data_IF_105249409582
#
_entry.id   IF_105249409582
#
_cell.length_a   1.000
_cell.length_b   1.000
_cell.length_c   1.000
_cell.angle_alpha   90.00
_cell.angle_beta   90.00
_cell.angle_gamma   90.00
#
_symmetry.space_group_name_H-M   'P 1'
#
loop_
_entity.id
_entity.type
_entity.pdbx_description
1 polymer ?
#
# COMPACT_ATOMS: atom_id res chain seq x y z
N UNK A 1 3.14 -11.14 -19.35
CA UNK A 1 3.32 -12.48 -19.12
C UNK A 1 5.00 -13.24 -18.98
N UNK A 2 5.18 -13.69 -18.18
CA UNK A 2 6.41 -14.40 -17.49
C UNK A 2 6.34 -15.70 -17.57
N UNK A 3 6.96 -16.54 -18.24
CA UNK A 3 7.36 -17.60 -18.08
C UNK A 3 6.13 -18.40 -18.53
N UNK A 4 5.10 -17.95 -18.90
CA UNK A 4 3.85 -18.70 -19.46
C UNK A 4 2.84 -18.42 -18.35
N UNK A 5 2.91 -17.35 -17.69
CA UNK A 5 2.12 -17.18 -16.60
C UNK A 5 1.70 -15.29 -17.03
N UNK A 6 0.14 -15.12 -17.20
CA UNK A 6 -0.33 -14.18 -16.76
C UNK A 6 -0.10 -13.31 -15.17
N UNK A 7 0.32 -11.83 -15.16
CA UNK A 7 1.02 -11.48 -14.09
C UNK A 7 -0.03 -10.18 -13.64
N UNK A 8 -0.92 -9.86 -12.33
CA UNK A 8 -1.03 -8.96 -12.03
C UNK A 8 -0.24 -8.13 -10.66
N UNK A 9 0.58 -7.22 -10.77
CA UNK A 9 0.99 -6.89 -10.32
C UNK A 9 0.19 -6.09 -8.73
N UNK A 10 -0.12 -6.73 -7.46
CA UNK A 10 -0.91 -6.28 -6.43
C UNK A 10 -0.76 -4.97 -5.75
N UNK A 11 0.43 -4.84 -5.89
CA UNK A 11 1.56 -3.75 -4.96
C UNK A 11 2.65 -2.91 -6.09
N UNK A 12 2.63 -2.17 -6.84
CA UNK A 12 3.48 -1.35 -7.45
C UNK A 12 3.05 0.31 -7.14
N UNK A 13 4.21 0.90 -6.79
CA UNK A 13 4.49 2.64 -6.77
C UNK A 13 4.25 3.47 -8.15
N UNK A 14 4.47 4.26 -7.41
CA UNK A 14 4.43 5.56 -8.55
C UNK A 14 5.45 6.34 -7.93
N UNK A 15 6.11 7.11 -8.47
CA UNK A 15 7.00 8.59 -7.76
C UNK A 15 5.90 10.35 -8.51
N UNK A 16 5.25 10.72 -7.21
CA UNK A 16 4.47 12.04 -8.26
C UNK A 16 5.77 12.59 -8.48
N UNK A 17 5.10 13.15 -9.42
CA UNK A 17 6.68 14.15 -9.70
C UNK A 17 5.79 15.93 -8.87
N UNK A 18 7.29 15.76 -8.25
CA UNK A 18 7.05 17.23 -7.85
C UNK A 18 6.39 18.63 -7.91
N UNK A 19 6.05 18.49 -9.21
CA UNK A 19 4.97 19.81 -9.45
C UNK A 19 3.66 19.09 -9.89
N UNK A 20 2.91 18.50 -8.79
CA UNK A 20 1.71 17.87 -9.25
C UNK A 20 0.68 18.28 -8.23
N UNK A 21 1.51 19.30 -6.82
CA UNK A 21 0.42 20.12 -6.13
C UNK A 21 0.66 21.39 -6.62
N UNK A 22 1.07 21.59 -7.46
CA UNK A 22 0.87 23.00 -8.14
C UNK A 22 0.08 23.18 -9.53
N UNK A 23 -0.09 21.73 -10.15
CA UNK A 23 -0.95 21.61 -11.32
C UNK A 23 -2.28 20.80 -10.53
N UNK A 24 -2.75 20.16 -9.56
CA UNK A 24 -3.81 19.86 -9.14
C UNK A 24 -4.48 20.46 -7.79
N UNK A 25 -3.75 20.65 -7.32
CA UNK A 25 -4.36 21.20 -5.70
C UNK A 25 -4.83 22.83 -6.27
N UNK A 26 -6.15 22.99 -5.26
CA UNK A 26 -6.35 24.43 -5.39
C UNK A 26 -5.77 25.38 -5.52
N UNK A 27 -5.94 27.03 -6.24
CA UNK A 27 -5.02 27.90 -6.06
C UNK A 27 -4.66 28.12 -4.28
N UNK A 28 -5.98 28.31 -3.60
CA UNK A 28 -6.16 28.42 -2.28
C UNK A 28 -5.19 27.78 -1.51
N UNK A 29 -4.66 26.77 -1.74
CA UNK A 29 -4.13 25.46 -0.82
C UNK A 29 -2.41 25.43 -1.43
N UNK A 30 -1.98 25.70 -2.24
CA UNK A 30 -0.51 25.96 -3.01
C UNK A 30 0.10 25.82 -2.02
N UNK A 31 0.00 27.82 -1.58
CA UNK A 31 0.91 28.33 -0.53
C UNK A 31 1.39 27.35 0.52
N UNK A 32 0.68 26.11 1.13
CA UNK A 32 0.69 25.09 1.96
C UNK A 32 1.48 24.69 1.89
N UNK A 33 1.77 23.99 0.79
CA UNK A 33 2.69 22.94 0.48
C UNK A 33 3.45 23.68 -0.32
N UNK A 34 4.73 23.02 0.13
CA UNK A 34 6.52 24.00 -0.22
C UNK A 34 7.22 22.49 -0.63
N UNK A 35 7.63 22.23 -2.04
CA UNK A 35 8.77 21.95 -2.54
C UNK A 35 9.78 22.50 -2.71
N UNK A 36 11.13 22.57 -2.25
CA UNK A 36 12.34 23.19 -1.91
C UNK A 36 13.29 22.29 -2.16
N UNK A 37 14.98 23.68 -2.23
CA UNK A 37 15.69 22.97 -2.37
C UNK A 37 16.44 22.38 -3.52
N UNK A 38 17.75 21.79 -4.07
CA UNK A 38 18.21 20.94 -5.14
C UNK A 38 17.69 20.07 -5.26
N UNK A 39 17.12 19.45 -6.50
CA UNK A 39 16.15 18.33 -7.02
C UNK A 39 15.03 18.09 -5.94
N UNK A 40 13.99 19.53 -5.53
CA UNK A 40 12.99 19.30 -4.85
C UNK A 40 13.09 18.31 -3.50
N UNK A 41 13.83 18.55 -3.02
CA UNK A 41 14.47 17.92 -1.67
C UNK A 41 13.80 17.42 -0.58
N UNK A 42 13.60 18.87 -0.45
CA UNK A 42 12.53 19.80 0.92
C UNK A 42 11.04 19.67 0.42
N UNK A 43 10.54 18.95 1.58
CA UNK A 43 8.79 19.14 1.25
C UNK A 43 8.39 19.28 2.74
N UNK A 44 7.83 20.34 2.67
CA UNK A 44 6.60 20.43 3.70
C UNK A 44 5.00 20.98 3.47
N UNK A 45 4.30 20.27 4.81
CA UNK A 45 2.71 21.23 4.47
C UNK A 45 2.68 22.44 5.90
N UNK A 46 2.45 23.32 5.79
CA UNK A 46 1.63 24.26 6.97
C UNK A 46 3.55 24.51 7.85
N UNK A 47 4.62 23.97 6.48
CA UNK A 47 6.20 24.62 7.44
C UNK A 47 6.18 23.29 8.53
N UNK A 48 5.24 21.93 8.15
CA UNK A 48 6.17 20.87 8.71
C UNK A 48 6.40 20.02 7.55
N UNK A 49 7.62 20.19 8.14
CA UNK A 49 8.72 18.40 6.86
C UNK A 49 7.05 17.41 6.28
N UNK A 50 7.11 16.51 5.48
CA UNK A 50 6.25 15.41 5.38
C UNK A 50 7.22 14.24 5.60
N UNK A 51 7.91 13.90 6.25
CA UNK A 51 8.65 12.87 6.75
C UNK A 51 9.70 12.86 7.18
N UNK A 52 10.03 11.61 8.17
CA UNK A 52 11.43 12.03 8.61
C UNK A 52 12.62 12.91 7.90
N UNK A 53 12.16 12.02 6.62
CA UNK A 53 13.28 11.69 5.97
C UNK A 53 13.49 13.42 5.19
N UNK A 54 12.89 13.98 5.44
CA UNK A 54 13.03 15.72 4.78
C UNK A 54 13.51 16.33 6.02
N UNK A 55 13.37 15.82 7.21
CA UNK A 55 14.23 16.48 8.47
C UNK A 55 16.08 16.37 8.41
N UNK A 56 15.90 15.00 8.09
CA UNK A 56 17.06 15.04 8.09
C UNK A 56 18.24 14.98 6.96
N UNK A 57 18.12 15.60 5.91
CA UNK A 57 18.41 15.91 4.38
C UNK A 57 19.24 16.98 4.76
N UNK A 58 20.74 16.64 4.32
CA UNK A 58 21.89 16.90 3.75
C UNK A 58 21.31 17.60 2.61
N UNK A 59 20.95 19.10 2.43
CA UNK A 59 20.82 19.87 1.36
C UNK A 59 22.19 20.16 0.49
N UNK A 60 23.15 20.01 0.69
CA UNK A 60 24.34 20.48 -0.14
C UNK A 60 24.42 19.25 -0.90
N UNK A 61 24.22 18.28 -0.79
CA UNK A 61 24.15 17.25 -1.72
C UNK A 61 23.65 16.96 -2.85
N UNK A 62 23.41 17.25 -3.98
CA UNK A 62 22.97 17.47 -5.37
C UNK A 62 22.44 16.91 -6.12
N UNK A 63 22.38 15.74 -5.57
CA UNK A 63 21.74 13.98 -5.75
C UNK A 63 20.31 13.51 -5.43
N UNK A 64 19.73 14.21 -4.72
CA UNK A 64 18.26 14.13 -3.86
C UNK A 64 17.49 14.18 -4.38
N UNK A 65 16.51 12.87 -5.27
CA UNK A 65 15.36 13.08 -5.88
C UNK A 65 14.18 13.08 -4.81
N UNK A 66 14.29 13.36 -3.22
CA UNK A 66 12.71 13.07 -2.50
C UNK A 66 12.67 12.34 -1.96
N UNK A 67 13.23 11.09 -2.78
CA UNK A 67 13.31 9.52 -2.03
C UNK A 67 14.56 9.45 -1.26
N UNK A 68 14.36 8.75 -0.02
CA UNK A 68 15.73 8.49 0.51
C UNK A 68 16.42 6.88 -0.18
N UNK A 69 15.69 6.01 -0.81
CA UNK A 69 16.29 5.26 -1.62
C UNK A 69 16.72 6.00 -3.33
N UNK A 70 16.41 6.69 -3.34
CA UNK A 70 17.14 7.26 -4.71
C UNK A 70 18.81 8.09 -4.68
N UNK A 71 18.81 8.37 -3.36
CA UNK A 71 20.22 8.41 -2.70
C UNK A 71 21.88 7.15 -3.08
N UNK A 72 20.93 6.22 -3.56
CA UNK A 72 21.49 4.96 -3.69
C UNK A 72 21.80 5.01 -5.46
N UNK A 73 23.00 5.02 -5.34
CA UNK A 73 23.47 4.75 -6.72
C UNK A 73 23.16 3.63 -7.68
N UNK A 74 23.15 2.43 -6.97
CA UNK A 74 22.28 1.27 -7.56
C UNK A 74 21.11 1.45 -7.91
N UNK A 75 20.00 1.83 -7.02
CA UNK A 75 18.91 2.25 -7.55
C UNK A 75 18.85 3.57 -9.12
N UNK A 76 19.70 5.04 -8.71
CA UNK A 76 19.82 5.36 -10.01
C UNK A 76 20.13 4.62 -11.27
N UNK A 77 21.43 3.61 -11.38
CA UNK A 77 21.67 2.84 -12.25
C UNK A 77 20.48 1.65 -12.68
N UNK A 78 19.72 0.98 -11.71
CA UNK A 78 18.69 -0.24 -12.07
C UNK A 78 17.45 1.02 -12.55
N UNK A 79 17.57 2.02 -12.57
CA UNK A 79 16.12 2.69 -12.48
C UNK A 79 16.68 3.88 -13.96
N UNK A 80 17.28 3.72 -14.23
CA UNK A 80 17.71 5.16 -15.31
C UNK A 80 17.56 5.53 -16.19
N UNK A 81 17.12 4.47 -16.92
CA UNK A 81 15.73 4.89 -18.18
C UNK A 81 13.96 5.62 -17.53
N UNK A 82 14.01 4.92 -16.72
CA UNK A 82 12.50 5.42 -15.88
C UNK A 82 12.80 6.95 -15.40
N UNK A 83 13.73 7.13 -14.89
CA UNK A 83 14.64 8.30 -14.05
C UNK A 83 14.51 9.28 -14.98
N UNK A 84 15.32 9.15 -16.03
CA UNK A 84 15.32 10.16 -17.58
C UNK A 84 14.07 11.01 -17.77
N UNK A 85 13.14 9.91 -17.70
CA UNK A 85 11.68 11.11 -17.94
C UNK A 85 10.85 10.67 -16.74
N UNK A 86 11.59 11.25 -15.69
CA UNK A 86 10.62 11.30 -14.48
C UNK A 86 9.63 10.12 -13.99
N UNK A 87 9.57 8.87 -14.29
CA UNK A 87 8.98 7.61 -14.02
C UNK A 87 7.43 8.32 -14.87
N UNK A 88 7.20 8.69 -15.91
CA UNK A 88 6.12 9.01 -16.46
C UNK A 88 5.12 7.89 -16.84
N UNK A 89 3.84 7.43 -17.16
CA UNK A 89 3.25 6.25 -17.47
C UNK A 89 3.64 5.26 -18.73
N UNK A 90 4.50 5.84 -19.49
CA UNK A 90 4.94 5.51 -21.03
C UNK A 90 5.93 4.10 -20.00
N UNK A 91 6.96 4.98 -18.95
CA UNK A 91 8.04 4.16 -18.77
C UNK A 91 7.76 3.07 -17.60
N UNK A 92 6.96 3.30 -16.98
CA UNK A 92 6.28 1.87 -15.94
C UNK A 92 5.65 0.93 -17.08
N UNK A 93 4.56 1.23 -18.01
CA UNK A 93 4.08 0.23 -18.41
C UNK A 93 5.41 -0.70 -19.56
N UNK A 94 6.65 0.22 -19.81
CA UNK A 94 7.76 -0.04 -20.69
C UNK A 94 8.19 -1.52 -19.65
N UNK A 95 8.52 -1.15 -18.42
CA UNK A 95 9.49 -1.32 -17.18
C UNK A 95 8.21 -2.91 -16.61
N UNK A 96 7.31 -2.55 -16.79
CA UNK A 96 5.47 -3.83 -16.61
C UNK A 96 5.84 -4.75 -17.93
N UNK A 97 5.82 -4.45 -19.24
CA UNK A 97 7.19 -5.24 -20.13
C UNK A 97 7.96 -6.02 -19.79
N UNK A 98 9.45 -5.31 -19.41
CA UNK A 98 10.82 -5.88 -18.90
C UNK A 98 10.53 -6.97 -17.98
N UNK A 99 9.59 -6.40 -17.03
CA UNK A 99 9.06 -8.00 -15.98
C UNK A 99 8.32 -8.99 -16.74
N UNK A 100 7.86 -8.96 -17.10
CA UNK A 100 6.40 -9.33 -17.94
C UNK A 100 5.03 -9.30 -16.73
N UNK A 101 4.90 -8.64 -16.40
CA UNK A 101 3.85 -7.78 -15.42
C UNK A 101 2.53 -7.41 -16.85
N UNK A 102 1.32 -8.38 -16.73
CA UNK A 102 0.30 -7.71 -17.38
C UNK A 102 -0.57 -5.97 -17.25
N UNK A 103 -0.77 -6.11 -15.80
CA UNK A 103 -1.56 -5.46 -14.50
C UNK A 103 -0.80 -4.90 -13.77
N UNK A 104 -1.39 -3.86 -13.40
CA UNK A 104 -0.56 -3.22 -12.10
C UNK A 104 -1.73 -2.62 -11.03
N UNK A 105 -1.62 -2.63 -9.97
CA UNK A 105 -2.37 -1.78 -9.15
C UNK A 105 -1.03 -1.02 -8.34
N UNK A 106 -1.73 0.88 -8.58
CA UNK A 106 -0.38 1.67 -8.28
C UNK A 106 -0.60 2.38 -7.37
N UNK A 107 -0.22 2.33 -6.05
CA UNK A 107 0.52 2.87 -4.76
C UNK A 107 1.35 4.36 -5.47
N UNK A 108 0.73 5.23 -3.64
CA UNK A 108 0.93 6.29 -3.51
C UNK A 108 2.53 5.93 -2.99
N UNK A 109 3.82 6.93 -3.47
CA UNK A 109 5.22 6.52 -2.61
C UNK A 109 5.36 7.87 -1.92
N UNK A 110 5.03 8.84 -1.82
CA UNK A 110 5.17 10.48 -1.22
C UNK A 110 3.59 10.58 -0.18
N UNK A 111 2.30 10.22 -0.81
CA UNK A 111 1.28 9.71 -0.36
C UNK A 111 1.39 8.79 0.73
N UNK A 112 2.38 7.97 0.81
CA UNK A 112 2.44 7.06 1.78
C UNK A 112 2.53 7.78 3.36
N UNK A 113 3.37 9.36 3.57
CA UNK A 113 3.51 9.84 4.27
C UNK A 113 2.77 11.02 4.75
N UNK A 114 2.09 11.22 3.98
CA UNK A 114 1.30 12.81 3.67
C UNK A 114 -0.03 12.36 4.72
N UNK A 115 -0.53 11.30 3.77
CA UNK A 115 -1.63 10.58 5.08
C UNK A 115 -1.48 10.26 6.36
N UNK A 116 -0.22 10.19 6.45
CA UNK A 116 0.24 9.93 8.16
C UNK A 116 0.33 11.23 9.29
N UNK A 117 -0.46 12.56 8.32
CA UNK A 117 0.12 13.24 9.60
C UNK A 117 -1.68 13.74 10.73
N UNK A 118 -1.02 13.65 11.98
CA UNK A 118 -2.47 13.95 12.60
C UNK A 118 -3.16 15.33 12.60
N UNK A 119 -2.15 16.52 12.32
CA UNK A 119 -2.04 17.70 12.23
C UNK A 119 -2.68 18.71 11.47
N UNK A 120 -2.97 17.59 10.35
CA UNK A 120 -3.41 18.20 8.74
C UNK A 120 -5.38 18.83 9.17
N UNK A 121 -5.18 20.00 8.52
CA UNK A 121 -6.45 20.88 8.54
C UNK A 121 -7.13 19.39 7.22
N UNK A 122 -8.42 19.13 8.15
CA UNK A 122 -9.22 18.37 6.77
C UNK A 122 -9.90 19.21 6.00
N UNK A 123 -9.50 19.91 5.65
CA UNK A 123 -10.01 20.75 4.12
C UNK A 123 -8.86 20.73 3.45
N UNK A 124 -7.74 20.64 3.81
CA UNK A 124 -6.31 20.59 3.34
C UNK A 124 -6.07 19.07 3.14
N UNK A 125 -6.25 18.33 3.82
CA UNK A 125 -5.99 16.60 3.53
C UNK A 125 -6.51 16.10 2.31
N UNK A 126 -8.45 16.69 2.14
CA UNK A 126 -9.16 15.99 1.66
C UNK A 126 -9.15 17.06 -0.15
N UNK A 127 -8.02 18.06 0.03
CA UNK A 127 -8.03 18.64 -0.96
C UNK A 127 -6.63 18.08 -1.99
N UNK A 128 -5.48 17.52 -0.57
CA UNK A 128 -4.78 16.65 -1.35
C UNK A 128 -5.11 15.29 -2.05
N UNK A 129 -6.03 14.63 -1.08
CA UNK A 129 -6.25 13.25 -1.68
C UNK A 129 -7.41 13.30 -2.66
N UNK A 130 -7.78 14.68 -3.30
CA UNK A 130 -8.62 14.74 -4.66
C UNK A 130 -7.78 14.75 -5.83
N UNK A 131 -6.33 15.74 -5.46
CA UNK A 131 -5.57 16.26 -6.64
C UNK A 131 -4.65 15.16 -6.45
N UNK A 132 -4.14 14.48 -5.80
CA UNK A 132 -3.75 13.05 -6.02
C UNK A 132 -4.28 12.20 -7.10
N UNK A 133 -5.83 11.89 -6.45
CA UNK A 133 -6.69 11.21 -7.14
C UNK A 133 -7.14 11.44 -8.74
N UNK A 134 -6.70 12.66 -8.41
CA UNK A 134 -7.35 13.11 -10.18
C UNK A 134 -5.66 12.90 -10.71
N UNK A 135 -4.62 13.05 -10.33
CA UNK A 135 -3.70 13.17 -10.98
C UNK A 135 -3.33 11.70 -11.33
N UNK A 136 -3.21 10.84 -10.49
CA UNK A 136 -3.34 9.37 -10.62
C UNK A 136 -4.08 8.81 -11.45
N UNK A 137 -5.77 9.14 -11.82
CA UNK A 137 -6.22 8.66 -13.27
C UNK A 137 -5.91 9.03 -14.01
N UNK A 138 -5.67 10.82 -14.09
CA UNK A 138 -4.67 11.32 -15.14
C UNK A 138 -3.50 9.94 -15.30
N UNK A 139 -2.67 10.11 -14.67
CA UNK A 139 -1.84 8.70 -15.22
C UNK A 139 -2.28 7.47 -15.06
N UNK A 140 -3.22 7.12 -15.01
CA UNK A 140 -3.52 5.52 -15.48
C UNK A 140 -4.54 5.43 -16.88
N UNK A 141 -4.48 6.90 -16.82
CA UNK A 141 -5.27 6.67 -18.38
C UNK A 141 -4.63 6.59 -19.40
N UNK A 142 -2.88 6.41 -19.19
CA UNK A 142 -2.25 6.33 -20.47
C UNK A 142 -2.53 4.52 -20.90
N UNK A 143 -2.69 3.92 -20.35
CA UNK A 143 -3.07 2.50 -20.27
C UNK A 143 -4.35 1.59 -19.21
N UNK A 144 -5.36 2.37 -19.42
CA UNK A 144 -6.35 2.42 -18.27
C UNK A 144 -6.80 0.71 -18.45
N UNK A 145 -6.29 -0.31 -19.44
CA UNK A 145 -6.45 -1.37 -19.23
C UNK A 145 -5.53 -2.56 -18.54
N UNK A 146 -4.12 -2.03 -17.97
CA UNK A 146 -3.12 -2.18 -17.85
C UNK A 146 -2.60 -1.62 -16.39
N UNK A 147 -3.03 -0.13 -16.03
CA UNK A 147 -2.71 0.71 -15.20
C UNK A 147 -4.17 1.07 -13.93
N UNK A 148 -3.76 0.74 -12.77
CA UNK A 148 -5.33 0.66 -11.82
C UNK A 148 -4.71 1.54 -10.57
N UNK A 149 -5.54 2.49 -9.87
CA UNK A 149 -4.95 3.26 -9.15
C UNK A 149 -5.56 2.49 -8.04
N UNK A 150 -4.83 2.99 -6.56
CA UNK A 150 -5.57 3.37 -5.48
C UNK A 150 -5.48 4.10 -4.46
N UNK A 151 -6.55 4.83 -4.32
CA UNK A 151 -7.22 6.19 -4.08
C UNK A 151 -6.58 6.54 -2.32
N UNK A 152 -6.07 7.62 -2.34
CA UNK A 152 -6.34 8.29 -0.81
C UNK A 152 -7.63 8.78 -0.08
N UNK A 153 -7.45 9.29 0.93
CA UNK A 153 -8.85 9.90 1.84
C UNK A 153 -8.38 10.17 2.87
N UNK A 154 -9.41 11.21 3.12
CA UNK A 154 -8.83 12.27 3.88
C UNK A 154 -9.49 11.50 5.58
N UNK A 155 -8.29 10.62 6.33
CA UNK A 155 -8.89 9.88 7.19
C UNK A 155 -9.36 11.10 9.05
N UNK A 156 -8.62 11.80 8.39
CA UNK A 156 -8.80 13.42 9.74
C UNK A 156 -9.73 13.64 10.03
N UNK A 157 -10.85 13.26 8.72
CA UNK A 157 -12.02 14.01 8.71
C UNK A 157 -13.01 12.10 7.97
N UNK A 158 -13.79 11.53 8.86
CA UNK A 158 -14.16 10.34 7.84
C UNK A 158 -15.41 10.54 7.38
N UNK A 159 -16.00 11.66 7.28
CA UNK A 159 -17.22 12.16 6.65
C UNK A 159 -16.97 12.11 5.47
N UNK A 160 -15.69 13.23 5.15
CA UNK A 160 -15.05 13.77 3.93
C UNK A 160 -14.28 12.70 3.17
N UNK A 161 -14.25 11.94 4.11
CA UNK A 161 -13.69 10.41 3.60
C UNK A 161 -14.29 9.66 2.73
N UNK A 162 -15.62 9.69 3.16
CA UNK A 162 -16.46 8.87 2.05
C UNK A 162 -16.75 9.53 1.33
N UNK A 163 -16.85 10.65 0.69
CA UNK A 163 -17.11 11.62 -0.22
C UNK A 163 -15.87 11.39 -0.81
N UNK A 164 -14.88 11.50 -0.63
CA UNK A 164 -13.85 11.26 -1.66
C UNK A 164 -13.42 9.92 -2.22
N UNK A 165 -13.73 8.75 -1.48
CA UNK A 165 -14.13 7.27 -1.95
C UNK A 165 -14.52 7.84 -2.67
N UNK A 166 -16.23 8.01 -2.87
CA UNK A 166 -17.20 7.43 -3.53
C UNK A 166 -16.52 8.20 -5.32
N UNK A 167 -16.54 9.22 -4.74
CA UNK A 167 -15.59 10.18 -6.01
C UNK A 167 -14.48 9.42 -6.46
N UNK A 168 -13.31 8.82 -6.04
CA UNK A 168 -12.21 8.23 -6.65
C UNK A 168 -12.48 6.99 -7.22
N UNK A 169 -13.76 6.18 -6.69
CA UNK A 169 -13.78 4.69 -7.51
C UNK A 169 -14.67 5.15 -8.27
N UNK A 170 -16.00 6.04 -8.01
CA UNK A 170 -17.43 5.88 -8.96
C UNK A 170 -16.71 6.80 -10.20
N UNK A 171 -16.13 7.96 -10.37
CA UNK A 171 -15.67 8.93 -11.14
C UNK A 171 -14.07 8.82 -11.95
N UNK A 172 -13.41 8.57 -10.64
CA UNK A 172 -11.80 8.50 -11.45
C UNK A 172 -11.33 6.55 -11.98
N UNK A 173 -11.88 5.62 -11.19
CA UNK A 173 -12.01 4.43 -11.46
C UNK A 173 -11.02 3.69 -10.64
N UNK A 174 -10.61 4.50 -9.79
CA UNK A 174 -9.80 4.14 -8.59
C UNK A 174 -10.53 2.31 -7.85
N UNK A 175 -9.60 1.34 -7.54
CA UNK A 175 -9.71 -0.12 -7.33
C UNK A 175 -9.82 -0.24 -5.83
N UNK A 176 -8.83 0.45 -5.02
CA UNK A 176 -8.68 0.39 -3.60
C UNK A 176 -8.91 1.52 -3.42
N UNK A 177 -8.87 1.70 -1.93
CA UNK A 177 -7.97 2.89 -0.83
C UNK A 177 -7.00 2.49 -0.19
N UNK A 178 -5.97 3.27 0.09
CA UNK A 178 -4.89 3.34 0.71
C UNK A 178 -5.11 3.55 2.21
N UNK A 179 -4.60 2.79 2.90
CA UNK A 179 -4.65 3.11 4.29
C UNK A 179 -3.57 2.52 5.20
N UNK A 180 -3.32 3.22 6.27
CA UNK A 180 -1.72 2.70 7.08
C UNK A 180 -2.77 2.07 8.73
N UNK A 181 -1.89 1.02 8.56
CA UNK A 181 -1.91 0.10 10.00
C UNK A 181 -2.11 0.65 11.06
N UNK A 182 -1.14 2.36 11.29
CA UNK A 182 -0.94 2.92 12.53
C UNK A 182 -2.19 4.16 12.82
N UNK A 183 -2.47 4.37 14.08
CA UNK A 183 -3.28 4.84 14.52
C UNK A 183 -3.11 6.17 14.10
N UNK A 184 -4.22 7.51 13.44
CA UNK A 184 -4.30 8.60 13.41
C UNK A 184 -5.31 9.22 13.83
N UNK A 185 -4.93 10.22 14.65
CA UNK A 185 -5.99 11.01 15.27
C UNK A 185 -6.19 10.23 16.46
N UNK A 186 -5.85 9.74 17.03
CA UNK A 186 -5.90 8.41 18.14
C UNK A 186 -6.81 7.21 17.75
N UNK A 187 -7.07 7.19 16.36
CA UNK A 187 -7.99 5.96 16.04
C UNK A 187 -7.35 5.12 15.14
N UNK A 188 -7.75 3.30 15.77
CA UNK A 188 -7.21 1.96 15.91
C UNK A 188 -8.12 2.13 14.37
N UNK A 189 -8.30 1.13 13.63
CA UNK A 189 -8.45 0.65 12.09
C UNK A 189 -10.49 0.08 12.91
N UNK A 190 -10.15 -0.20 14.18
CA UNK A 190 -11.22 -0.94 14.61
C UNK A 190 -11.97 0.25 14.94
N UNK A 191 -11.95 1.52 14.93
CA UNK A 191 -12.67 2.39 15.46
C UNK A 191 -14.30 2.74 14.94
N UNK A 192 -15.18 2.94 15.75
CA UNK A 192 -16.51 3.19 15.04
C UNK A 192 -16.46 4.49 14.11
N UNK A 193 -15.57 5.43 14.20
CA UNK A 193 -15.60 6.36 13.21
C UNK A 193 -15.05 5.98 11.98
N UNK A 194 -14.97 5.00 11.76
CA UNK A 194 -14.41 4.40 10.79
C UNK A 194 -15.31 3.91 9.81
N UNK A 195 -16.08 3.19 10.31
CA UNK A 195 -17.46 2.63 9.79
C UNK A 195 -17.71 2.97 8.39
N UNK A 196 -18.64 4.20 8.17
CA UNK A 196 -19.32 4.53 7.30
C UNK A 196 -18.54 4.60 5.75
N UNK A 197 -16.96 4.21 6.60
CA UNK A 197 -15.73 4.60 5.35
C UNK A 197 -16.12 2.81 4.51
N UNK A 198 -15.68 1.95 5.35
CA UNK A 198 -16.06 0.31 5.64
C UNK A 198 -17.47 0.06 4.71
N UNK A 199 -18.28 0.82 5.33
CA UNK A 199 -19.72 1.04 4.74
C UNK A 199 -19.44 1.10 3.42
N UNK A 200 -19.15 1.73 2.78
CA UNK A 200 -18.98 2.78 1.76
C UNK A 200 -17.95 2.15 0.66
N UNK A 201 -17.00 1.41 1.10
CA UNK A 201 -15.88 0.09 0.64
C UNK A 201 -16.94 -0.99 0.22
N UNK A 202 -17.29 -1.36 1.24
CA UNK A 202 -18.05 -2.70 0.99
C UNK A 202 -19.27 -2.58 0.02
N UNK A 203 -19.82 -1.54 -0.51
CA UNK A 203 -20.95 -1.24 -1.26
C UNK A 203 -20.54 -0.76 -2.78
N UNK A 204 -19.43 -0.45 -2.72
CA UNK A 204 -18.35 0.30 -3.85
C UNK A 204 -17.36 -1.52 -4.30
N UNK A 205 -17.50 -1.69 -3.69
CA UNK A 205 -16.65 -3.52 -3.58
C UNK A 205 -15.29 -3.59 -3.71
N UNK A 206 -14.80 -1.49 -3.86
CA UNK A 206 -13.19 -1.72 -3.69
C UNK A 206 -12.63 -2.40 -2.25
N UNK A 207 -11.43 -2.21 -2.36
CA UNK A 207 -10.44 -2.85 -1.40
C UNK A 207 -9.89 -2.12 -0.42
N UNK A 208 -10.08 -2.70 0.85
CA UNK A 208 -9.01 -1.71 1.60
C UNK A 208 -7.57 -1.98 1.70
N UNK A 209 -6.76 -1.49 1.21
CA UNK A 209 -5.67 -1.85 1.24
C UNK A 209 -4.14 -1.04 2.13
N UNK A 210 -4.08 -2.68 3.35
CA UNK A 210 -3.21 -1.79 4.27
C UNK A 210 -1.81 -2.09 4.10
N UNK A 211 -1.44 -0.25 3.99
CA UNK A 211 -0.15 -0.35 3.66
C UNK A 211 0.93 0.47 4.61
N UNK A 212 2.30 0.18 4.77
CA UNK A 212 2.76 0.40 5.74
C UNK A 212 3.99 1.66 5.47
N UNK A 213 4.93 2.64 5.81
CA UNK A 213 6.02 3.13 5.07
C UNK A 213 6.27 3.69 5.99
N UNK A 214 7.70 3.44 6.01
CA UNK A 214 9.10 3.68 7.15
C UNK A 214 9.24 5.41 7.45
N UNK A 215 9.61 5.67 8.50
CA UNK A 215 10.09 7.66 8.39
C UNK A 215 8.85 8.27 8.48
N UNK A 216 7.70 7.61 9.43
CA UNK A 216 6.83 8.65 9.68
C UNK A 216 7.40 10.13 10.15
N UNK A 217 6.18 10.97 10.81
CA UNK A 217 6.67 11.55 11.68
C UNK A 217 6.05 11.17 13.29
N UNK A 218 5.27 10.44 13.27
CA UNK A 218 4.24 9.93 13.97
C UNK A 218 4.93 8.71 14.42
N UNK A 219 4.59 8.05 15.67
CA UNK A 219 5.12 6.81 16.37
C UNK A 219 4.62 6.12 16.11
N UNK A 220 5.28 4.74 15.33
CA UNK A 220 5.13 3.77 14.99
C UNK A 220 6.02 2.32 15.67
N UNK A 221 5.51 1.59 15.57
CA UNK A 221 6.28 0.20 15.87
C UNK A 221 7.80 0.63 15.12
N UNK A 222 8.86 0.18 16.19
CA UNK A 222 9.96 0.13 15.54
C UNK A 222 10.81 1.85 15.45
N UNK A 223 10.09 2.97 15.72
CA UNK A 223 10.26 4.41 15.98
C UNK A 223 11.42 4.64 16.89
N UNK A 224 11.73 3.89 18.03
CA UNK A 224 12.78 3.77 19.37
C UNK A 224 14.07 3.15 18.88
N UNK A 225 14.29 2.61 17.76
CA UNK A 225 15.19 2.10 17.27
C UNK A 225 16.53 2.69 16.41
N UNK A 226 17.58 2.51 16.48
CA UNK A 226 18.71 3.31 16.30
C UNK A 226 19.15 3.79 15.19
N UNK A 227 18.25 2.65 14.36
CA UNK A 227 19.14 2.47 12.90
C UNK A 227 17.61 2.41 11.91
N UNK A 228 17.96 2.90 10.67
CA UNK A 228 16.98 2.92 9.97
C UNK A 228 16.35 1.50 9.71
N UNK A 229 17.57 0.79 9.31
CA UNK A 229 17.49 -0.76 9.38
C UNK A 229 16.35 -1.29 10.17
N UNK A 230 17.31 -1.69 11.31
CA UNK A 230 16.04 -1.51 12.72
C UNK A 230 14.57 -1.39 12.74
N UNK A 231 14.57 -0.06 12.12
CA UNK A 231 13.20 0.72 12.19
C UNK A 231 12.37 0.08 10.84
N UNK A 232 12.42 0.01 9.88
CA UNK A 232 12.42 -0.64 8.67
C UNK A 232 11.77 -2.38 8.55
N UNK A 233 12.82 -3.01 9.69
CA UNK A 233 12.34 -4.44 9.69
C UNK A 233 11.16 -4.45 10.98
N UNK A 234 11.05 -3.47 11.74
CA UNK A 234 9.53 -3.99 13.30
C UNK A 234 8.83 -3.12 12.30
N UNK A 235 8.86 -2.00 11.76
CA UNK A 235 7.44 -1.24 11.47
C UNK A 235 6.62 -1.97 10.27
N UNK A 236 6.69 -3.12 9.25
CA UNK A 236 5.87 -2.86 8.29
C UNK A 236 4.90 -4.39 9.19
N UNK A 237 5.75 -5.46 9.55
CA UNK A 237 5.59 -6.31 9.99
C UNK A 237 4.61 -6.96 11.63
N UNK A 238 5.19 -5.47 12.30
CA UNK A 238 4.16 -5.46 13.50
C UNK A 238 3.00 -4.62 13.57
N UNK A 239 3.20 -3.34 12.59
CA UNK A 239 2.31 -2.57 12.42
C UNK A 239 0.70 -3.37 11.74
N UNK A 240 1.47 -4.28 10.91
CA UNK A 240 0.34 -4.99 9.92
C UNK A 240 -0.32 -6.42 10.95
N UNK A 241 0.36 -6.55 11.70
CA UNK A 241 -0.26 -7.40 13.08
C UNK A 241 -1.31 -6.78 14.02
N UNK A 242 -1.07 -5.58 13.93
CA UNK A 242 -2.44 -4.65 15.06
C UNK A 242 -3.39 -4.58 13.98
N UNK A 243 -2.75 -3.88 12.44
CA UNK A 243 -4.60 -3.52 11.46
C UNK A 243 -5.36 -4.98 11.63
N UNK A 244 -3.98 -6.50 11.30
CA UNK A 244 -4.94 -7.68 11.25
C UNK A 244 -5.53 -8.03 12.50
N UNK A 245 -5.14 -7.60 13.64
CA UNK A 245 -5.84 -7.66 14.77
C UNK A 245 -7.45 -6.98 14.88
N UNK A 246 -7.20 -5.74 14.60
CA UNK A 246 -8.41 -4.80 14.59
C UNK A 246 -9.65 -5.25 13.39
N UNK A 247 -9.11 -5.33 12.13
CA UNK A 247 -10.25 -6.28 11.47
C UNK A 247 -10.62 -7.81 12.09
N UNK A 248 -9.65 -8.44 12.01
CA UNK A 248 -10.65 -10.04 12.41
C UNK A 248 -11.05 -10.28 13.76
N UNK A 249 -10.13 -9.72 14.88
CA UNK A 249 -10.21 -9.90 16.27
C UNK A 249 -11.44 -8.80 16.87
N UNK A 250 -11.32 -7.25 16.40
CA UNK A 250 -12.12 -6.29 16.83
C UNK A 250 -13.62 -6.36 16.41
N UNK A 251 -14.13 -7.23 15.19
CA UNK A 251 -15.12 -7.37 14.52
C UNK A 251 -15.21 -6.50 13.97
N UNK A 252 -14.63 -5.56 12.80
CA UNK A 252 -15.00 -5.14 12.26
C UNK A 252 -15.48 -6.31 10.58
N UNK A 253 -14.78 -7.12 10.30
CA UNK A 253 -15.16 -7.77 9.75
C UNK A 253 -16.48 -8.96 9.73
N UNK A 254 -17.07 -8.79 10.96
CA UNK A 254 -18.19 -9.41 11.49
C UNK A 254 -18.81 -8.89 10.73
N UNK A 255 -18.63 -7.27 11.35
CA UNK A 255 -20.00 -6.14 10.82
C UNK A 255 -20.15 -5.80 9.47
N UNK A 256 -19.01 -6.13 8.69
CA UNK A 256 -19.17 -5.91 7.56
C UNK A 256 -18.60 -7.08 6.44
N UNK A 257 -19.61 -8.03 6.21
CA UNK A 257 -18.79 -8.99 5.18
C UNK A 257 -18.82 -9.16 4.22
N UNK A 258 -18.57 -8.12 3.52
CA UNK A 258 -18.68 -7.95 1.96
C UNK A 258 -17.40 -7.15 1.94
N UNK A 259 -16.70 -6.54 2.91
CA UNK A 259 -15.50 -5.65 3.53
C UNK A 259 -14.49 -6.48 2.63
N UNK A 260 -13.55 -5.89 1.85
CA UNK A 260 -11.96 -7.14 1.14
C UNK A 260 -10.94 -6.12 1.75
N UNK A 261 -9.97 -6.42 2.42
CA UNK A 261 -8.76 -5.94 3.14
C UNK A 261 -7.73 -6.80 2.36
N UNK A 262 -6.68 -5.97 2.12
CA UNK A 262 -5.21 -6.35 1.96
C UNK A 262 -4.34 -5.96 3.01
N UNK A 263 -3.06 -6.85 3.07
CA UNK A 263 -2.08 -6.46 4.15
C UNK A 263 -0.75 -6.75 2.77
N UNK A 264 -0.12 -5.68 2.78
CA UNK A 264 1.07 -5.32 1.71
C UNK A 264 2.20 -4.63 2.27
N UNK A 265 3.13 -4.83 1.45
CA UNK A 265 4.46 -4.53 2.03
C UNK A 265 4.95 -5.12 3.17
N UNK A 266 4.78 -6.37 3.71
CA UNK A 266 5.13 -6.77 5.21
C UNK A 266 5.69 -8.36 4.53
N UNK A 267 5.87 -8.62 3.71
CA UNK A 267 5.49 -10.55 3.70
C UNK A 267 4.71 -10.73 3.91
N UNK A 268 4.59 -12.42 3.94
CA UNK A 268 3.38 -13.12 3.69
C UNK A 268 3.84 -13.56 5.73
N UNK A 269 5.13 -14.32 5.92
CA UNK A 269 5.28 -15.34 6.86
C UNK A 269 5.08 -14.88 8.18
N UNK A 270 4.36 -13.67 8.50
CA UNK A 270 3.59 -13.42 9.78
C UNK A 270 2.48 -13.65 9.69
N UNK A 271 1.76 -14.24 8.90
CA UNK A 271 0.22 -14.52 9.00
C UNK A 271 -0.28 -16.07 9.62
N UNK A 272 0.57 -17.37 9.11
CA UNK A 272 0.23 -18.45 9.51
C UNK A 272 0.49 -18.12 11.44
N UNK A 273 1.48 -17.73 11.90
CA UNK A 273 1.44 -17.77 13.20
C UNK A 273 0.51 -16.11 13.83
N UNK A 274 0.00 -15.52 13.47
CA UNK A 274 -0.50 -14.54 13.45
C UNK A 274 -1.95 -14.57 13.60
N UNK A 275 -2.71 -15.88 13.12
CA UNK A 275 -3.66 -16.64 12.69
C UNK A 275 -4.04 -17.46 14.02
N UNK A 276 -3.00 -18.31 13.91
CA UNK A 276 -2.41 -19.15 15.18
C UNK A 276 -2.79 -18.52 16.56
N UNK A 277 -2.44 -18.20 16.99
CA UNK A 277 -1.82 -16.86 18.39
C UNK A 277 -3.68 -15.76 18.53
N UNK A 278 -4.12 -15.86 17.20
CA UNK A 278 -5.75 -15.12 17.45
C UNK A 278 -6.69 -16.09 18.25
N UNK A 279 -6.25 -16.95 17.13
CA UNK A 279 -7.06 -18.38 17.34
C UNK A 279 -7.44 -18.82 18.89
N UNK A 280 -6.30 -19.47 19.11
CA UNK A 280 -5.94 -19.72 20.50
C UNK A 280 -6.37 -18.63 21.66
N UNK A 281 -6.22 -17.92 21.42
CA UNK A 281 -6.44 -16.50 22.80
C UNK A 281 -8.48 -16.30 22.31
N UNK A 282 -8.98 -16.82 21.17
CA UNK A 282 -10.46 -16.81 21.13
C UNK A 282 -11.13 -17.69 21.69
N UNK A 283 -10.23 -19.44 21.54
CA UNK A 283 -10.93 -20.83 21.59
C UNK A 283 -10.47 -20.55 23.55
N UNK A 284 -9.66 -19.79 24.11
CA UNK A 284 -9.50 -20.05 25.64
C UNK A 284 -10.04 -18.73 26.00
N UNK A 285 -10.50 -17.65 26.27
CA UNK A 285 -10.65 -16.27 26.71
C UNK A 285 -11.68 -15.60 25.66
N UNK A 286 -11.68 -15.85 24.83
CA UNK A 286 -12.69 -15.15 23.90
C UNK A 286 -14.05 -15.19 23.92
N UNK A 287 -14.61 -16.22 24.36
CA UNK A 287 -15.91 -16.32 24.74
C UNK A 287 -16.82 -15.29 25.63
N UNK A 288 -15.56 -15.00 26.89
CA UNK A 288 -15.79 -13.79 27.44
C UNK A 288 -15.68 -12.62 26.87
N UNK A 289 -14.55 -12.65 26.48
CA UNK A 289 -14.22 -11.00 26.31
C UNK A 289 -14.46 -10.57 24.93
N UNK A 290 -14.86 -11.35 23.45
CA UNK A 290 -14.64 -11.64 22.33
C UNK A 290 -16.21 -11.13 22.15
N UNK A 291 -16.57 -9.85 22.34
CA UNK A 291 -18.02 -9.41 22.38
C UNK A 291 -18.17 -9.03 20.70
N UNK A 292 -17.57 -9.01 20.03
CA UNK A 292 -17.34 -8.52 18.41
C UNK A 292 -17.77 -9.48 17.59
N UNK A 293 -17.14 -10.90 17.78
CA UNK A 293 -16.74 -11.90 16.82
C UNK A 293 -17.79 -13.03 17.01
N UNK A 294 -18.26 -13.99 16.30
CA UNK A 294 -18.94 -15.31 16.51
C UNK A 294 -18.15 -16.06 15.89
N UNK A 295 -17.26 -15.62 15.18
CA UNK A 295 -15.89 -17.03 14.51
C UNK A 295 -14.82 -16.85 14.73
N UNK A 296 -13.78 -17.70 15.19
CA UNK A 296 -12.44 -17.56 15.37
C UNK A 296 -12.09 -16.03 14.28
N UNK A 297 -10.75 -15.57 14.65
CA UNK A 297 -9.63 -14.30 13.60
C UNK A 297 -9.68 -14.89 12.44
N UNK A 298 -8.85 -15.95 12.48
CA UNK A 298 -8.91 -17.11 11.02
C UNK A 298 -10.03 -17.19 10.23
N UNK A 299 -11.27 -17.43 10.09
CA UNK A 299 -12.35 -17.08 9.15
C UNK A 299 -12.28 -16.10 8.88
N UNK A 300 -12.53 -14.94 9.42
CA UNK A 300 -12.94 -13.88 8.85
C UNK A 300 -11.67 -13.18 7.93
N UNK A 301 -10.23 -13.86 8.65
CA UNK A 301 -8.93 -14.15 7.20
C UNK A 301 -9.40 -14.34 6.36
N UNK A 302 -9.86 -15.72 6.02
CA UNK A 302 -9.47 -16.58 4.88
C UNK A 302 -11.44 -16.24 4.28
N UNK A 303 -12.01 -15.12 4.52
CA UNK A 303 -13.75 -14.58 4.15
C UNK A 303 -12.97 -13.57 3.52
N UNK A 304 -12.17 -12.64 3.65
CA UNK A 304 -11.84 -11.66 3.57
C UNK A 304 -11.07 -11.15 3.20
N UNK A 305 -9.88 -11.28 4.06
CA UNK A 305 -7.79 -10.90 3.36
C UNK A 305 -7.20 -11.48 2.73
N UNK A 306 -6.53 -11.21 2.02
CA UNK A 306 -5.40 -10.90 1.49
C UNK A 306 -4.16 -10.58 2.00
N UNK A 307 -2.63 -10.99 1.83
CA UNK A 307 -1.21 -10.55 2.03
C UNK A 307 -1.35 -10.97 0.76
N UNK A 308 0.16 -9.96 0.74
CA UNK A 308 1.15 -9.98 -0.36
C UNK A 308 2.29 -10.71 -0.17
N UNK A 309 3.32 -11.30 -1.04
CA UNK A 309 4.51 -11.82 -1.05
C UNK A 309 5.33 -11.21 -2.08
N UNK A 310 6.62 -11.21 -1.93
CA UNK A 310 7.26 -10.65 -2.86
C UNK A 310 7.61 -11.88 -3.76
N UNK A 311 8.58 -11.92 -5.05
CA UNK A 311 8.76 -13.08 -5.46
C UNK A 311 9.98 -13.10 -4.62
N UNK A 312 10.25 -14.35 -4.04
CA UNK A 312 11.31 -14.67 -3.54
C UNK A 312 11.82 -15.06 -2.01
N UNK A 313 10.64 -14.83 -1.59
CA UNK A 313 10.04 -15.42 0.03
C UNK A 313 9.93 -16.73 0.48
N UNK A 314 10.83 -17.29 1.20
CA UNK A 314 11.20 -18.46 1.02
C UNK A 314 9.88 -18.78 2.11
N UNK A 315 8.92 -18.29 2.80
CA UNK A 315 7.93 -18.70 3.51
C UNK A 315 6.61 -18.37 3.09
N UNK A 316 6.42 -18.18 1.34
CA UNK A 316 5.21 -18.24 0.77
C UNK A 316 4.95 -19.99 0.54
N UNK A 317 5.49 -20.61 0.43
CA UNK A 317 5.07 -21.98 0.43
C UNK A 317 4.37 -22.39 1.90
N UNK A 318 4.56 -22.09 3.22
CA UNK A 318 4.16 -22.30 4.62
C UNK A 318 2.94 -21.49 4.74
N UNK A 319 2.69 -20.44 3.87
CA UNK A 319 1.47 -19.52 4.00
C UNK A 319 1.09 -20.01 3.02
N UNK A 320 0.83 -20.74 1.95
CA UNK A 320 0.49 -21.69 0.93
C UNK A 320 -0.69 -22.85 1.65
N UNK A 321 0.65 -23.76 2.62
CA UNK A 321 0.27 -24.69 3.38
C UNK A 321 -0.50 -24.36 4.61
N UNK A 322 -0.70 -23.39 5.12
CA UNK A 322 -1.42 -23.13 6.43
C UNK A 322 -2.70 -22.10 6.30
N UNK A 323 -2.37 -21.46 5.56
CA UNK A 323 -3.55 -20.37 4.94
C UNK A 323 -3.87 -20.71 3.80
N UNK A 324 -3.65 -20.72 2.80
CA UNK A 324 -3.95 -21.32 1.30
C UNK A 324 -3.69 -20.11 0.40
N UNK A 325 -3.19 -20.65 -0.90
CA UNK A 325 -2.79 -19.96 -2.14
C UNK A 325 -4.43 -18.82 -2.82
N UNK A 326 -5.53 -19.34 -2.06
CA UNK A 326 -6.41 -18.43 -2.34
C UNK A 326 -6.38 -17.00 -1.78
N UNK A 327 -5.49 -16.72 -0.68
CA UNK A 327 -5.25 -15.55 -0.24
C UNK A 327 -4.11 -14.98 -0.02
N UNK A 328 -3.03 -15.34 -0.94
CA UNK A 328 -1.87 -14.69 -1.35
C UNK A 328 -1.98 -13.84 -3.03
N UNK A 329 -1.20 -12.67 -2.84
CA UNK A 329 -0.86 -11.91 -3.95
C UNK A 329 0.33 -11.47 -3.95
N UNK A 330 0.58 -11.39 -5.54
CA UNK A 330 2.46 -10.95 -5.73
C UNK A 330 2.21 -9.39 -6.13
N UNK A 331 3.23 -9.05 -4.70
CA UNK A 331 4.03 -7.69 -5.04
C UNK A 331 5.27 -7.41 -5.61
N UNK A 332 5.38 -6.78 -6.73
CA UNK A 332 6.93 -6.26 -6.98
C UNK A 332 7.31 -4.88 -6.27
N UNK A 333 6.85 -4.07 -5.37
CA UNK A 333 6.91 -3.02 -4.95
C UNK A 333 8.20 -2.21 -6.03
N UNK A 334 8.29 -1.80 -6.82
CA UNK A 334 8.33 -1.03 -7.85
C UNK A 334 8.03 0.20 -7.66
N UNK A 335 8.71 1.51 -7.81
CA UNK A 335 10.44 1.10 -7.97
C UNK A 335 10.80 1.11 -6.78
N UNK A 336 10.56 1.18 -5.73
CA UNK A 336 11.10 1.12 -4.30
C UNK A 336 12.82 0.11 -4.29
N UNK A 337 13.29 0.05 -2.85
CA UNK A 337 14.48 -0.64 -2.51
C UNK A 337 14.57 -1.64 -3.11
N UNK A 338 13.24 -2.21 -2.45
CA UNK A 338 13.34 -3.85 -2.67
C UNK A 338 13.14 -4.65 -3.91
N UNK A 339 13.33 -4.11 -5.18
CA UNK A 339 13.72 -3.89 -6.45
C UNK A 339 14.54 -4.44 -6.83
N UNK A 340 15.93 -3.90 -5.57
CA UNK A 340 17.36 -3.45 -6.24
C UNK A 340 17.79 -4.74 -6.11
N UNK A 341 18.28 -5.49 -7.57
CA UNK A 341 19.10 -6.45 -8.07
C UNK A 341 18.02 -7.87 -8.48
N UNK A 342 16.93 -7.82 -8.11
CA UNK A 342 15.65 -8.67 -8.63
C UNK A 342 14.72 -7.78 -10.27
N UNK A 343 15.18 -6.82 -10.74
CA UNK A 343 14.59 -5.75 -11.32
C UNK A 343 15.20 -6.16 -12.82
N UNK A 344 14.92 -6.31 -13.94
CA UNK A 344 13.59 -6.75 -14.38
C UNK A 344 13.06 -8.20 -13.92
N UNK A 345 14.07 -9.33 -13.75
CA UNK A 345 14.29 -10.59 -14.23
C UNK A 345 13.82 -11.28 -12.61
N UNK A 346 13.72 -10.75 -11.97
CA UNK A 346 13.52 -11.88 -10.70
C UNK A 346 11.98 -11.04 -9.73
N UNK A 347 11.95 -9.58 -10.31
CA UNK A 347 10.50 -8.94 -9.12
C UNK A 347 9.37 -9.93 -9.17
N UNK A 348 8.90 -10.99 -10.41
CA UNK A 348 8.38 -12.00 -10.53
C UNK A 348 8.80 -13.13 -10.79
N UNK A 349 10.34 -13.24 -11.71
CA UNK A 349 10.42 -14.49 -12.30
C UNK A 349 10.72 -15.21 -11.08
N UNK A 350 11.41 -15.05 -10.07
CA UNK A 350 11.32 -15.73 -8.71
C UNK A 350 9.86 -16.95 -8.49
N UNK A 351 9.15 -16.09 -8.27
CA UNK A 351 7.87 -16.67 -8.06
C UNK A 351 7.42 -17.86 -9.02
N UNK A 352 6.97 -17.31 -10.26
CA UNK A 352 7.02 -18.12 -11.66
C UNK A 352 7.87 -19.02 -11.83
N UNK A 353 8.98 -19.27 -11.56
CA UNK A 353 9.69 -20.56 -11.63
C UNK A 353 10.02 -20.90 -10.10
N UNK A 354 9.40 -20.97 -9.44
CA UNK A 354 9.18 -21.50 -7.37
C UNK A 354 8.94 -23.01 -8.07
N UNK A 355 9.82 -23.94 -8.18
CA UNK A 355 9.10 -25.28 -7.80
C UNK A 355 8.93 -26.27 -6.68
N UNK A 356 8.41 -25.34 -5.23
CA UNK A 356 8.36 -25.58 -4.53
C UNK A 356 6.84 -24.91 -4.48
N UNK A 357 6.38 -24.30 -5.41
CA UNK A 357 4.49 -24.02 -5.70
C UNK A 357 3.89 -24.96 -6.89
N UNK A 358 3.33 -25.61 -6.79
CA UNK A 358 2.34 -26.29 -7.83
C UNK A 358 1.63 -24.87 -8.89
N UNK A 359 1.62 -25.56 -10.24
CA UNK A 359 1.18 -24.70 -11.43
C UNK A 359 -0.14 -23.81 -10.90
N UNK A 360 -1.03 -24.54 -10.12
CA UNK A 360 -2.16 -24.25 -9.88
C UNK A 360 -2.14 -22.84 -8.88
N UNK A 361 -1.40 -23.08 -7.75
CA UNK A 361 -0.51 -22.04 -6.91
C UNK A 361 -0.24 -20.67 -7.15
N UNK A 362 0.87 -20.82 -8.16
CA UNK A 362 1.48 -19.71 -9.07
C UNK A 362 0.34 -18.85 -9.90
N UNK A 363 -0.27 -19.48 -10.74
CA UNK A 363 -1.78 -19.27 -11.47
C UNK A 363 -2.09 -18.30 -10.33
N UNK A 364 -2.58 -19.11 -9.20
CA UNK A 364 -4.13 -17.98 -8.37
C UNK A 364 -3.16 -16.63 -7.52
N UNK A 365 -1.83 -16.83 -7.43
CA UNK A 365 -1.10 -16.05 -6.58
C UNK A 365 -0.72 -14.56 -7.82
N UNK A 366 -0.87 -15.42 -8.95
CA UNK A 366 -0.50 -14.13 -9.51
C UNK A 366 -1.14 -13.54 -11.27
N UNK A 367 -2.55 -14.17 -11.20
CA UNK A 367 -3.59 -13.58 -12.08
C UNK A 367 -4.94 -13.77 -11.39
N UNK A 368 -5.67 -15.00 -10.86
CA UNK A 368 -7.20 -14.98 -10.31
C UNK A 368 -7.34 -14.49 -9.01
N UNK A 369 -6.48 -14.01 -8.21
CA UNK A 369 -6.67 -13.88 -6.33
C UNK A 369 -6.40 -12.18 -6.58
N UNK A 370 -5.23 -11.80 -7.25
CA UNK A 370 -5.37 -9.92 -7.31
C UNK A 370 -6.61 -9.92 -8.42
N UNK A 371 -6.58 -10.45 -9.67
CA UNK A 371 -8.09 -10.06 -10.16
C UNK A 371 -9.40 -9.89 -8.93
N UNK A 372 -9.68 -10.99 -8.45
CA UNK A 372 -10.99 -10.63 -7.86
C UNK A 372 -10.89 -9.98 -6.53
N UNK A 373 -9.77 -9.73 -5.88
CA UNK A 373 -9.10 -8.66 -4.60
C UNK A 373 -9.75 -7.52 -4.88
N UNK A 374 -9.45 -7.17 -6.78
CA UNK A 374 -9.32 -5.52 -6.88
C UNK A 374 -10.75 -5.58 -7.72
N UNK A 375 -11.46 -6.56 -8.27
CA UNK A 375 -12.17 -6.29 -8.86
C UNK A 375 -12.30 -6.17 -10.42
N UNK A 376 -11.45 -6.62 -10.83
CA UNK A 376 -10.42 -6.18 -12.09
C UNK A 376 -11.20 -7.00 -13.52
N UNK A 377 -11.66 -6.62 -14.66
CA UNK A 377 -12.20 -7.27 -15.61
C UNK A 377 -10.90 -7.66 -16.87
N UNK A 378 -10.52 -8.49 -16.81
CA UNK A 378 -9.27 -9.01 -17.57
C UNK A 378 -9.18 -9.96 -17.68
#
# INVERSE_FOLDING_TARGET
MRDGFKVIDADRHVLEPSDWFEKYLPARFRGRVKVEGPNQSRRSIDGQPISDADKMRDTSKQEDFGFTFAASKRWRETFADALAVKFEPASNVRDMDREGVDVSVLFPTLGLHIMWRDDLDPELSAAICRAYNTWLADYCSYDPKRLHGVCLIPLQDPARAVEELRYASEKLGHVGIFWRPNKLCGRTLSSPNYFPIYEAAADIGVTVCVHEGARTVLQQAGSDRYSEFGRHIACHPLEQRLACLNFCADGVLEKFPKLKVAYLESGCGWVPFWLERMDEHWEHEGHGQAKTTKEKPSYYFKRQCWASCEAGEDLAPVFIEHVGADYLTIATDYPHSDCIGKFPDRTVGDLTRNDHLSTEARRKILWDKPARLYQLEV
#
